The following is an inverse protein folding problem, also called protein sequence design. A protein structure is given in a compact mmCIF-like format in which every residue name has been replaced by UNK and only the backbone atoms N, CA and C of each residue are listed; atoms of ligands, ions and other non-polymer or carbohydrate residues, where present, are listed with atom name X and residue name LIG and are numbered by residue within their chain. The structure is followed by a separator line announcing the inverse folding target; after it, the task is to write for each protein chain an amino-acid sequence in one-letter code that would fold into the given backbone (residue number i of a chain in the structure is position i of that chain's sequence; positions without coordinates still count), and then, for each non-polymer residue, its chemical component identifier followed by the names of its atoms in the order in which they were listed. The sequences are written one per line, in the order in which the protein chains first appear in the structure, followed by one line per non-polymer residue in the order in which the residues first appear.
data_IF_951830703164
#
_entry.id   IF_951830703164
#
_cell.length_a   1.000
_cell.length_b   1.000
_cell.length_c   1.000
_cell.angle_alpha   90.00
_cell.angle_beta   90.00
_cell.angle_gamma   90.00
#
_symmetry.space_group_name_H-M   'P 1'
#
loop_
_entity.id
_entity.type
_entity.pdbx_description
1 polymer ?
#
# COMPACT_ATOMS: atom_id res chain seq x y z
N UNK A 1 20.29 4.36 15.33
CA UNK A 1 20.78 3.54 14.06
C UNK A 1 19.69 3.78 13.42
N UNK A 2 19.69 4.57 11.98
CA UNK A 2 18.49 5.11 11.15
C UNK A 2 18.00 3.68 10.67
N UNK A 3 16.34 2.94 10.97
CA UNK A 3 16.02 2.33 9.88
C UNK A 3 16.07 2.44 8.23
N UNK A 4 16.61 1.80 7.51
CA UNK A 4 16.75 2.27 6.38
C UNK A 4 15.12 2.04 6.26
N UNK A 5 13.99 1.87 6.13
CA UNK A 5 12.61 1.56 5.58
C UNK A 5 13.13 1.50 4.04
N UNK A 6 13.30 0.36 3.57
CA UNK A 6 13.35 0.23 2.01
C UNK A 6 11.84 0.17 1.25
N UNK A 7 11.60 1.34 0.99
CA UNK A 7 10.82 1.69 0.11
C UNK A 7 10.98 0.91 -1.48
N UNK A 8 9.65 0.26 -1.65
CA UNK A 8 9.45 -0.62 -2.76
C UNK A 8 10.35 0.12 -4.14
N UNK A 9 11.64 0.03 -4.25
CA UNK A 9 12.41 0.77 -4.87
C UNK A 9 12.57 0.66 -6.52
N UNK A 10 11.73 0.08 -6.99
CA UNK A 10 11.36 -0.12 -8.46
C UNK A 10 9.62 -0.11 -8.73
N UNK A 11 8.95 0.80 -9.08
CA UNK A 11 7.70 0.87 -9.77
C UNK A 11 8.38 0.38 -11.31
N UNK A 12 9.10 0.27 -11.81
CA UNK A 12 9.37 -0.01 -13.51
C UNK A 12 9.57 -1.38 -13.84
N UNK A 13 9.12 -1.93 -15.08
CA UNK A 13 9.67 -2.85 -15.68
C UNK A 13 10.33 -2.75 -17.03
N UNK A 14 11.03 -3.60 -17.48
CA UNK A 14 12.12 -3.37 -18.64
C UNK A 14 10.99 -3.07 -19.74
N UNK A 15 11.05 -1.74 -19.99
CA UNK A 15 10.43 -1.56 -21.44
C UNK A 15 9.44 -0.13 -21.48
N UNK A 16 9.43 0.48 -19.94
CA UNK A 16 8.88 1.72 -20.02
C UNK A 16 10.11 2.83 -20.85
N UNK A 17 9.58 3.94 -21.65
CA UNK A 17 10.12 5.07 -21.86
C UNK A 17 9.73 6.11 -20.94
N UNK A 18 10.49 5.46 -19.43
CA UNK A 18 10.42 6.66 -18.44
C UNK A 18 11.33 7.22 -18.33
N UNK A 19 11.05 8.91 -17.81
CA UNK A 19 12.66 9.90 -17.97
C UNK A 19 12.64 9.56 -16.60
N UNK A 20 14.09 9.19 -16.21
CA UNK A 20 14.46 9.56 -14.81
C UNK A 20 15.11 11.02 -14.76
N UNK A 21 14.74 11.78 -13.53
CA UNK A 21 15.12 12.67 -13.52
C UNK A 21 16.29 12.74 -12.40
N UNK A 22 17.65 12.65 -12.62
CA UNK A 22 18.64 12.62 -11.47
C UNK A 22 18.49 13.78 -11.26
N UNK A 23 18.39 14.93 -10.93
CA UNK A 23 18.64 16.37 -10.47
C UNK A 23 17.69 16.05 -8.80
N UNK A 24 16.03 15.44 -9.26
CA UNK A 24 15.25 15.22 -8.29
C UNK A 24 15.27 14.12 -7.79
N UNK A 25 15.84 12.81 -8.55
CA UNK A 25 16.22 11.70 -7.90
C UNK A 25 14.64 10.78 -8.11
N UNK A 26 13.71 11.33 -9.26
CA UNK A 26 12.52 10.46 -9.72
C UNK A 26 12.17 10.56 -11.00
N UNK A 27 10.91 9.28 -11.05
CA UNK A 27 10.81 8.76 -12.12
C UNK A 27 9.59 9.63 -12.70
N UNK A 28 9.55 10.60 -14.44
CA UNK A 28 8.42 10.83 -14.74
C UNK A 28 7.93 10.00 -16.26
N UNK A 29 6.51 9.31 -15.29
CA UNK A 29 5.99 8.14 -16.31
C UNK A 29 5.31 8.80 -17.77
N UNK A 30 5.43 8.42 -19.09
CA UNK A 30 5.64 8.74 -19.88
C UNK A 30 3.43 7.95 -20.21
N UNK A 31 2.91 8.11 -20.94
CA UNK A 31 1.34 7.96 -21.29
C UNK A 31 1.33 6.35 -21.08
N UNK A 32 2.25 6.01 -21.50
CA UNK A 32 2.18 3.56 -21.59
C UNK A 32 2.16 3.90 -20.35
N UNK A 33 3.07 4.25 -19.42
CA UNK A 33 3.34 3.93 -17.80
C UNK A 33 2.59 4.67 -17.33
N UNK A 34 1.38 5.32 -17.30
CA UNK A 34 0.83 6.46 -16.74
C UNK A 34 -0.25 5.31 -16.99
N UNK A 35 -1.05 4.50 -18.03
CA UNK A 35 -2.19 4.08 -18.52
C UNK A 35 -1.47 2.34 -17.67
N UNK A 36 -0.32 2.19 -17.46
CA UNK A 36 0.01 0.87 -16.79
C UNK A 36 -0.37 1.05 -15.08
N UNK A 37 0.39 2.28 -14.85
CA UNK A 37 -0.18 2.53 -13.38
C UNK A 37 -1.95 2.18 -12.96
N UNK A 38 -2.24 2.90 -13.50
CA UNK A 38 -3.68 2.82 -13.60
C UNK A 38 -4.62 1.36 -13.93
N UNK A 39 -4.10 0.68 -14.16
CA UNK A 39 -4.28 -0.96 -14.94
C UNK A 39 -3.94 -1.73 -13.24
N UNK A 40 -2.60 -1.48 -12.60
CA UNK A 40 -2.24 -2.47 -11.86
C UNK A 40 -3.16 -1.36 -10.65
N UNK A 41 -2.98 -0.20 -10.25
CA UNK A 41 -3.60 0.30 -9.43
C UNK A 41 -5.21 -0.22 -9.23
N UNK A 42 -6.16 -0.43 -10.10
CA UNK A 42 -7.32 -0.79 -10.46
C UNK A 42 -7.62 -2.30 -10.22
N UNK A 43 -6.29 -3.05 -10.18
CA UNK A 43 -6.37 -4.75 -10.04
C UNK A 43 -6.06 -4.74 -8.61
N UNK A 44 -5.41 -3.82 -7.71
CA UNK A 44 -4.65 -3.88 -6.39
C UNK A 44 -5.53 -3.33 -5.77
N UNK A 45 -7.03 -2.30 -5.78
CA UNK A 45 -8.20 -1.92 -5.29
C UNK A 45 -8.76 -3.01 -5.40
N UNK A 46 -9.31 -3.79 -6.36
CA UNK A 46 -10.35 -5.17 -6.77
C UNK A 46 -9.83 -5.92 -5.52
N UNK A 47 -8.24 -6.70 -5.82
CA UNK A 47 -7.91 -7.56 -4.36
C UNK A 47 -8.10 -6.61 -3.13
N UNK A 48 -7.91 -6.06 -2.96
CA UNK A 48 -8.45 -5.13 -1.68
C UNK A 48 -9.76 -5.08 -0.95
N UNK A 49 -10.47 -5.36 -2.71
CA UNK A 49 -12.07 -5.18 -1.81
C UNK A 49 -12.56 -6.71 -1.72
N UNK A 50 -11.63 -7.81 -2.41
CA UNK A 50 -12.07 -8.58 -1.91
C UNK A 50 -11.51 -9.29 -0.70
N UNK A 51 -10.44 -9.12 -0.11
CA UNK A 51 -10.10 -8.93 0.87
C UNK A 51 -10.53 -8.59 2.37
N UNK A 52 -11.34 -7.09 1.91
CA UNK A 52 -11.97 -6.36 3.08
C UNK A 52 -13.73 -7.30 3.01
N UNK A 53 -13.81 -7.75 2.09
CA UNK A 53 -15.33 -8.77 1.80
C UNK A 53 -15.23 -9.97 2.82
N UNK A 54 -13.64 -10.27 3.06
CA UNK A 54 -13.90 -11.98 4.07
C UNK A 54 -13.21 -11.54 5.55
N UNK A 55 -13.26 -10.40 5.85
CA UNK A 55 -13.39 -9.74 7.18
C UNK A 55 -14.66 -10.40 8.01
N UNK A 56 -14.22 -10.78 8.93
CA UNK A 56 -15.64 -10.64 10.17
C UNK A 56 -14.57 -12.10 11.28
N UNK A 57 -14.65 -11.53 12.47
CA UNK A 57 -14.60 -12.29 13.89
C UNK A 57 -14.56 -13.97 13.37
N UNK A 58 -13.12 -14.38 14.09
CA UNK A 58 -13.36 -16.05 13.94
C UNK A 58 -12.15 -16.41 12.37
N UNK A 59 -12.12 -15.78 11.30
CA UNK A 59 -11.14 -15.91 10.49
C UNK A 59 -10.09 -15.48 10.97
N UNK A 60 -8.45 -16.35 10.24
CA UNK A 60 -7.46 -15.95 10.90
C UNK A 60 -6.37 -14.64 9.89
N UNK A 61 -5.80 -13.84 10.17
CA UNK A 61 -4.91 -13.21 9.02
C UNK A 61 -4.22 -14.16 8.08
N UNK A 62 -4.06 -15.14 8.56
CA UNK A 62 -3.49 -16.09 7.14
C UNK A 62 -4.57 -16.85 6.36
N UNK A 63 -5.95 -16.50 6.50
CA UNK A 63 -6.68 -16.94 5.54
C UNK A 63 -7.35 -15.88 4.39
N UNK A 64 -6.52 -14.60 5.27
CA UNK A 64 -7.11 -13.22 4.57
C UNK A 64 -5.67 -13.32 3.03
N UNK A 65 -4.54 -14.02 3.83
CA UNK A 65 -3.50 -13.81 2.83
C UNK A 65 -3.72 -14.32 1.93
N UNK A 66 -3.88 -16.03 2.34
CA UNK A 66 -5.00 -16.80 1.36
C UNK A 66 -5.48 -16.22 0.11
N UNK A 67 -6.67 -15.75 0.26
CA UNK A 67 -7.18 -15.30 -0.38
C UNK A 67 -7.05 -14.18 -1.43
N UNK A 68 -6.29 -13.08 -0.24
CA UNK A 68 -4.89 -11.97 -1.42
C UNK A 68 -4.22 -13.22 -2.25
N UNK A 69 -3.77 -13.73 -2.05
CA UNK A 69 -2.63 -14.50 -3.01
C UNK A 69 -3.62 -15.02 -4.18
N UNK A 70 -4.47 -15.86 -3.59
CA UNK A 70 -5.39 -16.43 -4.94
C UNK A 70 -6.07 -15.52 -6.02
N UNK A 71 -6.89 -14.46 -5.17
CA UNK A 71 -6.95 -13.15 -5.79
C UNK A 71 -6.31 -12.47 -7.16
N UNK A 72 -4.51 -12.63 -6.78
CA UNK A 72 -3.43 -12.11 -7.59
C UNK A 72 -3.49 -12.54 -8.46
N UNK A 73 -3.04 -14.11 -8.35
CA UNK A 73 -2.79 -15.02 -8.91
C UNK A 73 -3.81 -15.68 -10.25
N UNK A 74 -5.02 -15.59 -9.89
CA UNK A 74 -6.35 -15.67 -10.42
C UNK A 74 -5.73 -15.27 -12.29
N UNK A 75 -6.09 -16.60 -13.26
CA UNK A 75 -5.22 -16.21 -14.01
C UNK A 75 -6.23 -15.97 -15.30
N UNK A 76 -7.84 -15.74 -14.89
CA UNK A 76 -8.72 -15.08 -15.86
C UNK A 76 -8.90 -13.95 -15.69
N UNK A 77 -8.45 -13.69 -14.82
CA UNK A 77 -8.82 -12.09 -14.90
C UNK A 77 -7.19 -10.83 -14.47
N UNK A 78 -7.12 -11.11 -13.23
CA UNK A 78 -5.98 -10.38 -13.13
C UNK A 78 -4.38 -11.11 -13.37
N UNK A 79 -3.76 -12.27 -13.28
CA UNK A 79 -2.56 -12.94 -14.20
C UNK A 79 -1.42 -11.94 -13.13
N UNK A 80 -1.41 -11.18 -12.26
CA UNK A 80 -0.83 -11.03 -11.67
C UNK A 80 0.11 -11.22 -10.30
N UNK A 81 1.08 -10.84 -9.84
CA UNK A 81 1.65 -11.07 -8.52
C UNK A 81 2.00 -10.31 -7.10
N UNK A 82 2.04 -10.96 -5.78
CA UNK A 82 1.61 -10.45 -4.88
C UNK A 82 3.19 -9.60 -4.16
N UNK A 83 3.28 -8.57 -4.91
CA UNK A 83 4.40 -7.62 -4.46
C UNK A 83 4.98 -8.29 -3.06
N UNK A 84 4.94 -8.11 -2.10
CA UNK A 84 5.20 -8.74 -1.22
C UNK A 84 5.59 -9.55 -0.59
N UNK A 85 5.39 -10.94 -1.39
CA UNK A 85 5.87 -12.13 -1.24
C UNK A 85 7.70 -11.99 -1.63
N UNK A 86 8.07 -13.13 -0.92
CA UNK A 86 9.95 -12.58 -1.21
C UNK A 86 10.34 -11.36 -1.56
N UNK A 87 9.59 -9.87 -1.10
CA UNK A 87 10.50 -8.81 -1.36
C UNK A 87 11.24 -9.24 0.04
N UNK A 88 12.21 -8.82 0.28
CA UNK A 88 13.31 -9.06 1.07
C UNK A 88 13.16 -10.42 2.39
N UNK A 89 12.63 -11.28 1.45
CA UNK A 89 12.37 -12.83 2.34
C UNK A 89 11.25 -12.46 2.97
N UNK A 90 10.46 -10.95 2.72
CA UNK A 90 8.96 -11.57 4.01
C UNK A 90 8.37 -12.66 3.19
N UNK A 91 7.72 -13.22 4.01
CA UNK A 91 7.25 -14.90 3.66
C UNK A 91 5.59 -14.45 2.84
N UNK A 92 4.97 -13.68 3.00
CA UNK A 92 3.74 -13.62 2.81
C UNK A 92 3.04 -12.68 1.29
N UNK A 93 1.76 -12.75 0.84
CA UNK A 93 1.42 -12.01 0.21
C UNK A 93 0.58 -10.59 0.22
N UNK A 94 0.55 -10.32 1.32
CA UNK A 94 -0.05 -8.84 1.95
C UNK A 94 0.14 -8.86 3.39
N UNK A 95 0.88 -7.70 4.31
CA UNK A 95 0.59 -7.52 5.32
C UNK A 95 -0.43 -7.01 5.90
N UNK A 96 -0.81 -7.88 7.26
CA UNK A 96 -1.73 -7.47 7.68
C UNK A 96 -1.91 -7.14 9.44
N UNK A 97 -1.51 -5.51 9.64
CA UNK A 97 -1.63 -5.01 10.85
C UNK A 97 -2.99 -4.29 11.51
N UNK A 98 -2.42 -5.23 12.86
CA UNK A 98 -3.65 -5.66 13.74
C UNK A 98 -3.61 -4.38 15.31
N UNK A 99 -4.26 -3.82 15.57
CA UNK A 99 -4.30 -2.81 16.85
C UNK A 99 -2.93 -2.01 16.78
N UNK A 100 -2.21 -2.24 17.95
CA UNK A 100 -0.91 -1.93 18.15
C UNK A 100 -0.23 -2.16 16.87
N UNK A 101 0.04 -2.89 15.92
CA UNK A 101 0.68 -3.40 14.73
C UNK A 101 0.55 -1.81 13.88
N UNK A 102 1.85 -1.17 13.93
CA UNK A 102 2.12 0.16 12.78
C UNK A 102 1.80 -0.39 11.75
N UNK A 103 2.47 -1.12 10.98
CA UNK A 103 2.78 -2.08 9.76
C UNK A 103 3.72 -2.99 9.90
N UNK A 104 3.27 -3.83 8.36
CA UNK A 104 4.09 -4.93 7.98
C UNK A 104 3.93 -6.00 9.12
N UNK A 105 2.35 -6.08 9.40
CA UNK A 105 2.40 -7.38 10.26
C UNK A 105 2.56 -8.79 9.29
N UNK A 106 2.78 -9.76 9.84
CA UNK A 106 3.06 -10.73 8.97
C UNK A 106 1.77 -11.89 9.30
N UNK A 107 0.58 -12.17 8.26
CA UNK A 107 -0.24 -13.08 8.25
C UNK A 107 0.41 -14.23 8.87
N UNK A 108 -0.64 -14.62 10.19
CA UNK A 108 -0.29 -15.85 11.23
C UNK A 108 -1.43 -16.58 11.18
N UNK A 109 -1.70 -17.03 12.58
CA UNK A 109 -2.74 -18.24 12.99
C UNK A 109 -3.49 -17.19 13.79
N UNK A 110 -3.50 -16.21 14.40
CA UNK A 110 -4.04 -15.58 14.62
C UNK A 110 -5.71 -14.64 14.79
N UNK A 111 -6.79 -15.42 15.50
CA UNK A 111 -8.06 -15.23 15.38
C UNK A 111 -8.36 -13.88 15.30
N UNK A 112 -9.20 -13.34 14.04
CA UNK A 112 -9.94 -11.59 14.74
C UNK A 112 -10.91 -12.02 15.59
N UNK A 113 -11.07 -10.73 16.86
CA UNK A 113 -12.14 -10.73 17.73
C UNK A 113 -12.54 -9.45 17.12
N UNK A 114 -14.00 -9.93 17.50
CA UNK A 114 -15.04 -8.68 17.60
C UNK A 114 -14.41 -6.91 18.43
N UNK A 115 -13.76 -5.82 18.06
CA UNK A 115 -13.48 -4.86 18.46
C UNK A 115 -12.03 -4.97 17.60
N UNK A 116 -11.73 -5.29 17.17
CA UNK A 116 -10.58 -5.51 16.51
C UNK A 116 -10.31 -4.20 15.10
N UNK A 117 -9.31 -3.76 15.16
CA UNK A 117 -8.60 -3.27 14.13
C UNK A 117 -7.70 -3.55 12.99
N UNK A 118 -7.75 -3.56 11.47
CA UNK A 118 -7.06 -4.02 11.08
C UNK A 118 -6.71 -3.20 9.72
N UNK A 119 -5.48 -3.11 8.95
CA UNK A 119 -4.72 -2.68 8.07
C UNK A 119 -4.62 -3.83 7.69
N UNK A 120 -4.90 -3.64 6.18
CA UNK A 120 -4.47 -4.50 5.20
C UNK A 120 -3.85 -3.92 3.75
N UNK A 121 -2.52 -4.20 3.49
CA UNK A 121 -1.45 -3.78 2.86
C UNK A 121 -1.34 -4.62 1.94
N UNK A 122 -1.85 -3.26 0.21
CA UNK A 122 -2.10 -4.62 -0.77
C UNK A 122 -0.79 -4.17 -2.01
N UNK A 123 -0.20 -4.96 -2.26
CA UNK A 123 0.52 -4.44 -3.51
C UNK A 123 0.67 -5.69 -4.84
N UNK A 124 0.50 -4.87 -5.93
CA UNK A 124 0.63 -5.97 -6.70
C UNK A 124 1.26 -5.67 -8.23
N UNK A 125 1.90 -6.52 -8.83
CA UNK A 125 2.84 -6.38 -9.42
C UNK A 125 1.99 -7.03 -11.10
N UNK A 126 2.14 -6.18 -11.99
CA UNK A 126 1.12 -6.54 -13.60
C UNK A 126 1.99 -5.51 -14.56
N UNK A 127 2.10 -6.09 -15.73
CA UNK A 127 2.93 -6.24 -16.38
C UNK A 127 3.85 -4.97 -16.48
N UNK A 128 4.88 -5.49 -15.68
CA UNK A 128 5.94 -3.80 -15.09
C UNK A 128 5.96 -3.37 -14.14
N UNK A 129 4.91 -3.33 -14.05
CA UNK A 129 4.26 -2.07 -12.78
C UNK A 129 4.32 -2.66 -11.78
N UNK A 130 4.32 -1.76 -10.71
CA UNK A 130 3.41 -2.06 -9.21
C UNK A 130 2.36 -0.62 -9.08
N UNK A 131 1.36 -1.19 -8.42
CA UNK A 131 0.10 -0.66 -7.93
C UNK A 131 0.27 -1.16 -6.45
N UNK A 132 0.38 -0.20 -5.78
CA UNK A 132 0.61 0.46 -3.95
C UNK A 132 -0.47 0.83 -3.82
N UNK A 133 -1.51 -0.03 -2.58
CA UNK A 133 -2.30 0.94 -1.65
C UNK A 133 -2.43 0.13 -0.66
N UNK A 134 -1.40 0.88 0.35
CA UNK A 134 -1.06 0.06 1.95
C UNK A 134 -0.65 1.44 2.41
N UNK A 135 -1.29 1.88 3.93
CA UNK A 135 -0.96 3.09 4.47
C UNK A 135 0.75 2.84 4.66
N UNK A 136 1.67 3.93 4.85
CA UNK A 136 2.49 4.73 5.13
C UNK A 136 2.99 6.21 4.42
N UNK A 137 2.96 7.07 4.50
CA UNK A 137 4.04 8.22 3.88
C UNK A 137 4.28 9.06 5.13
N UNK A 138 5.72 9.13 4.90
CA UNK A 138 6.29 9.92 6.53
C UNK A 138 5.97 11.59 6.06
N UNK A 139 4.30 11.81 6.76
CA UNK A 139 3.57 12.80 6.75
C UNK A 139 4.19 14.01 8.46
N UNK A 140 5.25 14.46 8.82
CA UNK A 140 5.55 14.49 9.78
C UNK A 140 6.06 15.97 9.66
N UNK A 141 5.86 17.17 10.52
CA UNK A 141 6.54 18.33 10.42
C UNK A 141 7.69 18.15 10.67
N UNK A 142 8.59 19.01 9.48
CA UNK A 142 9.93 19.47 9.40
C UNK A 142 10.85 18.15 8.87
N UNK A 143 10.19 17.57 8.33
CA UNK A 143 10.81 16.42 7.09
C UNK A 143 12.06 16.55 6.31
N UNK A 144 12.56 16.34 6.07
CA UNK A 144 13.63 16.55 4.93
C UNK A 144 13.46 16.09 3.46
N UNK A 145 12.05 16.12 3.38
CA UNK A 145 12.06 15.14 1.65
C UNK A 145 12.47 15.98 0.77
N UNK A 146 12.81 15.54 -0.41
CA UNK A 146 13.71 16.65 -1.41
C UNK A 146 12.66 16.38 -2.40
N UNK A 147 12.16 17.57 -2.78
CA UNK A 147 11.58 17.18 -4.31
C UNK A 147 10.50 18.39 -4.36
N UNK A 148 9.84 18.56 -5.67
CA UNK A 148 8.57 19.45 -5.63
C UNK A 148 7.64 18.22 -6.90
N UNK A 149 6.61 18.33 -6.37
CA UNK A 149 5.40 17.14 -7.70
C UNK A 149 5.46 18.08 -8.88
N UNK A 150 6.04 17.09 -10.00
CA UNK A 150 5.87 17.41 -11.21
C UNK A 150 4.51 16.38 -11.72
N UNK A 151 4.09 16.76 -13.00
CA UNK A 151 3.57 16.18 -13.88
C UNK A 151 3.97 14.52 -14.06
N UNK A 152 3.34 13.49 -14.40
CA UNK A 152 3.89 12.49 -14.91
C UNK A 152 4.30 11.61 -13.70
N UNK A 153 5.02 12.28 -12.31
CA UNK A 153 5.06 11.76 -11.22
C UNK A 153 4.36 10.70 -10.51
N UNK A 154 4.34 9.64 -10.26
CA UNK A 154 3.61 8.73 -9.11
C UNK A 154 4.23 8.06 -7.48
N UNK A 155 3.37 8.34 -7.09
CA UNK A 155 4.02 7.93 -5.55
C UNK A 155 2.63 7.67 -4.86
N UNK A 156 2.97 7.26 -3.75
CA UNK A 156 1.99 7.02 -2.33
C UNK A 156 2.16 8.10 -1.55
N UNK A 157 1.07 8.32 -0.87
CA UNK A 157 0.39 9.30 -0.12
C UNK A 157 0.01 8.46 0.96
N UNK A 158 0.65 7.66 2.40
CA UNK A 158 0.50 6.54 2.75
C UNK A 158 0.24 6.76 4.96
N UNK A 159 -0.30 8.22 5.68
CA UNK A 159 -0.11 8.68 6.82
C UNK A 159 -0.22 7.26 7.62
N UNK A 160 0.62 7.10 8.78
CA UNK A 160 0.73 6.17 10.34
C UNK A 160 -0.09 7.16 11.06
N UNK A 161 -0.97 6.46 11.96
CA UNK A 161 -1.63 7.73 13.17
C UNK A 161 -1.74 6.59 14.46
N UNK A 162 -1.06 7.01 15.65
CA UNK A 162 -1.62 6.49 16.90
C UNK A 162 -2.11 7.31 17.61
N UNK A 163 -2.86 6.32 18.36
CA UNK A 163 -3.69 7.23 20.08
C UNK A 163 -2.57 7.54 20.71
N UNK A 164 -1.33 7.10 20.52
CA UNK A 164 -0.43 6.99 21.76
C UNK A 164 1.02 7.99 21.48
N UNK A 165 2.16 7.01 21.61
CA UNK A 165 3.31 7.99 21.27
C UNK A 165 3.60 7.07 19.64
N UNK A 166 4.48 8.33 19.15
CA UNK A 166 4.83 7.85 17.82
C UNK A 166 6.50 6.69 17.32
N UNK A 167 6.55 6.27 18.84
CA UNK A 167 7.88 5.46 18.82
C UNK A 167 7.31 4.24 18.88
N UNK A 168 8.32 3.36 18.07
CA UNK A 168 8.00 2.17 17.26
C UNK A 168 9.12 1.25 17.70
N UNK A 169 8.58 -0.28 17.94
CA UNK A 169 10.23 -0.97 18.00
C UNK A 169 9.38 -2.00 16.87
N UNK A 170 10.31 -2.88 16.16
CA UNK A 170 10.52 -3.95 15.70
C UNK A 170 10.38 -5.24 16.27
N UNK A 171 9.68 -6.35 15.66
CA UNK A 171 9.63 -7.59 16.64
C UNK A 171 10.83 -8.30 16.20
N UNK A 172 10.99 -9.65 16.97
CA UNK A 172 11.79 -10.72 16.34
C UNK A 172 12.13 -11.29 15.31
N UNK A 173 10.94 -11.15 14.40
CA UNK A 173 11.06 -11.27 13.28
C UNK A 173 11.38 -10.62 11.75
N UNK A 174 12.05 -8.98 12.43
CA UNK A 174 12.38 -8.30 11.66
C UNK A 174 11.14 -7.43 11.23
N UNK A 175 10.38 -7.53 10.79
CA UNK A 175 8.92 -7.37 9.92
C UNK A 175 7.73 -5.90 10.50
N UNK A 176 7.80 -7.13 11.28
CA UNK A 176 5.84 -6.52 12.30
C UNK A 176 7.07 -4.74 13.29
N UNK A 177 6.05 -3.48 12.71
CA UNK A 177 6.58 -2.60 13.41
C UNK A 177 5.48 -2.42 14.34
N UNK A 178 5.78 -2.59 16.08
CA UNK A 178 4.43 -1.96 16.59
C UNK A 178 4.82 -1.04 17.56
N UNK A 179 3.61 -0.15 18.01
CA UNK A 179 3.85 1.59 19.22
C UNK A 179 4.16 0.54 20.33
N UNK A 180 5.39 1.22 20.63
CA UNK A 180 6.15 1.38 21.98
C UNK A 180 5.37 1.18 23.53
N UNK A 181 3.87 1.55 23.25
CA UNK A 181 3.01 2.06 24.53
C UNK A 181 1.80 0.86 24.15
N UNK A 182 2.21 0.15 22.93
CA UNK A 182 1.13 -0.42 22.66
C UNK A 182 -0.53 -0.31 22.30
N UNK A 183 -0.54 1.18 22.13
CA UNK A 183 -1.44 1.69 21.73
C UNK A 183 -1.97 1.42 20.19
N UNK A 184 -3.17 1.67 20.18
CA UNK A 184 -4.05 1.38 18.64
C UNK A 184 -3.12 2.20 17.67
N UNK A 185 -3.09 2.16 16.45
CA UNK A 185 -2.46 2.20 15.29
C UNK A 185 -3.79 2.57 14.33
N UNK A 186 -4.03 3.56 13.45
CA UNK A 186 -4.62 3.51 11.87
C UNK A 186 -3.89 3.84 10.88
N UNK A 187 -3.86 4.02 9.69
CA UNK A 187 -2.83 4.01 8.59
C UNK A 187 -4.04 4.45 7.47
N UNK A 188 -3.95 5.38 6.31
CA UNK A 188 -5.01 5.33 5.31
C UNK A 188 -3.75 5.42 3.66
N UNK A 189 -3.97 4.79 2.68
CA UNK A 189 -2.83 5.11 1.53
C UNK A 189 -3.60 5.28 0.31
N UNK A 190 -3.29 6.11 -0.64
CA UNK A 190 -3.44 5.78 -2.05
C UNK A 190 -1.75 5.88 -3.11
N UNK A 191 -1.75 5.25 -3.72
CA UNK A 191 -0.99 5.37 -4.66
C UNK A 191 -1.66 6.78 -5.55
N UNK A 192 -1.31 7.79 -5.71
CA UNK A 192 -1.25 9.43 -6.91
C UNK A 192 -0.43 9.19 -7.48
N UNK A 193 -0.93 9.88 -9.14
CA UNK A 193 -1.08 10.30 -10.19
C UNK A 193 -1.04 11.96 -10.38
N UNK A 194 0.52 12.54 -10.00
CA UNK A 194 0.66 13.85 -10.28
C UNK A 194 -0.02 14.32 -12.02
N UNK A 195 -0.68 14.96 -12.52
CA UNK A 195 -1.53 15.64 -13.65
C UNK A 195 -1.13 17.04 -13.76
N UNK A 196 -1.41 17.54 -14.85
CA UNK A 196 -1.07 19.12 -15.40
C UNK A 196 -2.48 19.97 -14.63
N UNK A 197 -2.97 19.36 -13.99
CA UNK A 197 -3.97 20.78 -13.42
C UNK A 197 -4.14 20.10 -11.58
N UNK A 198 -3.50 18.90 -11.48
CA UNK A 198 -3.38 18.18 -10.07
C UNK A 198 -3.09 17.02 -9.96
N UNK A 199 -4.17 15.85 -9.27
CA UNK A 199 -3.36 14.95 -8.98
C UNK A 199 -4.77 13.85 -8.99
N UNK A 200 -4.69 12.54 -9.78
CA UNK A 200 -5.69 11.26 -9.69
C UNK A 200 -5.16 10.09 -8.55
N UNK A 201 -6.31 10.32 -8.42
CA UNK A 201 -5.89 8.98 -6.82
C UNK A 201 -5.99 7.81 -7.61
N UNK A 202 -5.33 7.27 -8.15
CA UNK A 202 -5.17 5.48 -8.67
C UNK A 202 -5.58 4.61 -8.62
N UNK A 203 -5.57 4.35 -6.64
CA UNK A 203 -6.67 3.42 -6.18
C UNK A 203 -7.77 3.67 -5.52
N UNK A 204 -8.17 4.94 -6.06
CA UNK A 204 -9.48 5.48 -5.56
C UNK A 204 -10.75 4.19 -5.28
N UNK A 205 -11.66 4.49 -4.23
CA UNK A 205 -12.76 3.45 -3.61
C UNK A 205 -13.54 3.53 -5.13
N UNK A 206 -13.79 2.48 -5.60
CA UNK A 206 -14.76 2.14 -6.77
C UNK A 206 -16.24 1.93 -6.00
N UNK A 207 -17.30 2.11 -6.79
CA UNK A 207 -18.86 2.05 -6.79
C UNK A 207 -19.00 0.98 -6.19
N UNK A 208 -18.42 -0.27 -6.39
CA UNK A 208 -18.49 -1.25 -5.63
C UNK A 208 -17.76 -1.91 -4.69
N UNK A 209 -16.98 -1.07 -4.09
CA UNK A 209 -16.09 -1.34 -2.94
C UNK A 209 -16.98 -0.85 -1.64
N UNK A 210 -16.81 -1.84 -0.70
CA UNK A 210 -17.38 -1.63 0.66
C UNK A 210 -17.64 -0.74 1.37
N UNK A 211 -18.76 0.31 1.30
CA UNK A 211 -18.65 1.32 1.58
C UNK A 211 -19.06 2.93 0.71
N UNK A 212 -19.16 2.34 -0.20
CA UNK A 212 -18.92 2.89 -1.54
C UNK A 212 -17.73 3.80 -2.07
N UNK A 213 -17.47 5.16 -3.12
CA UNK A 213 -16.96 5.76 -3.45
C UNK A 213 -16.68 6.92 -2.23
N UNK A 214 -15.43 7.77 -2.34
CA UNK A 214 -15.82 9.00 -1.31
C UNK A 214 -15.45 10.05 -1.94
N UNK A 215 -16.07 11.43 -2.04
CA UNK A 215 -16.44 12.88 -2.76
C UNK A 215 -15.26 13.17 -2.15
N UNK A 216 -14.52 14.03 -3.40
CA UNK A 216 -13.56 14.59 -3.38
C UNK A 216 -13.96 15.63 -2.44
N UNK A 217 -13.27 16.55 -1.99
CA UNK A 217 -13.20 17.86 -0.72
C UNK A 217 -13.30 18.59 -1.74
N UNK A 218 -14.38 19.35 -2.23
CA UNK A 218 -14.06 20.54 -2.64
C UNK A 218 -13.25 21.64 -2.31
N UNK A 219 -12.55 22.16 -2.94
CA UNK A 219 -11.85 23.55 -2.02
C UNK A 219 -12.69 24.22 -1.65
N UNK A 220 -13.00 24.57 -0.49
CA UNK A 220 -13.59 25.73 -0.19
C UNK A 220 -12.98 27.22 -0.49
#
# INVERSE_FOLDING_TARGET
MTSKFVAKRRCLGDGAQSFYDRRAKFTVLDKAGQDAMRKVCRLAREVLDIAAAAIKPGVTTDYIDEIVHKACANAEEMQSYPSPLNYNFFPKSVCTSLNEVICHGIPDQRVLVDGDILNIDVTLYHGGYHGDLNETVPHYAGNKAVGAAKEGMCFTIEPMVALGTYSNMIWPDNWTAVTMDGKRTAQFEHTLLVTAGGVEVLTARLPTSPGGPVAYPVAE
#
